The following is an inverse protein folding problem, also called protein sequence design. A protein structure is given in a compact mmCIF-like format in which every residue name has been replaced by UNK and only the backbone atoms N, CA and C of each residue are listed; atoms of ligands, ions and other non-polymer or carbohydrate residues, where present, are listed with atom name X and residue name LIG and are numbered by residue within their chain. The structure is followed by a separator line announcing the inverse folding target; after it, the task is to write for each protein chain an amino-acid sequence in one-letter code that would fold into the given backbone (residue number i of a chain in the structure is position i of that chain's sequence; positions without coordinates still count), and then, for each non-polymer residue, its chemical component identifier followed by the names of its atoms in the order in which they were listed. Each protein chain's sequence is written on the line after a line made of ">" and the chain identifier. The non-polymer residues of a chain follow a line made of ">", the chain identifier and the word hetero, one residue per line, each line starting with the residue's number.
data_IF_942692272241
#
_entry.id   IF_942692272241
#
_cell.length_a   1.000
_cell.length_b   1.000
_cell.length_c   1.000
_cell.angle_alpha   90.00
_cell.angle_beta   90.00
_cell.angle_gamma   90.00
#
_symmetry.space_group_name_H-M   'P 1'
#
loop_
_entity.id
_entity.type
_entity.pdbx_description
1 polymer ?
#
# COMPACT_ATOMS: atom_id res chain seq x y z
N UNK A 1 28.43 -10.98 15.87
CA UNK A 1 27.85 -11.72 14.32
C UNK A 1 29.31 -11.98 13.66
N UNK A 2 29.64 -13.05 13.49
CA UNK A 2 30.65 -13.93 12.52
C UNK A 2 30.60 -12.91 11.10
N UNK A 3 31.94 -12.54 10.40
CA UNK A 3 32.26 -12.18 9.59
C UNK A 3 33.50 -12.44 8.66
N UNK A 4 33.66 -12.22 7.24
CA UNK A 4 34.88 -12.30 7.01
C UNK A 4 35.81 -11.33 7.16
N UNK A 5 37.04 -11.08 7.04
CA UNK A 5 37.91 -9.99 7.09
C UNK A 5 38.97 -10.25 6.56
N UNK A 6 39.55 -8.73 6.19
CA UNK A 6 41.01 -9.35 4.91
C UNK A 6 41.59 -8.08 5.35
N UNK A 7 42.60 -8.48 5.94
CA UNK A 7 44.07 -7.86 6.42
C UNK A 7 44.87 -7.72 5.70
N UNK A 8 45.78 -6.05 5.26
CA UNK A 8 46.96 -6.74 4.84
C UNK A 8 48.51 -6.90 5.80
N UNK A 9 48.95 -7.98 5.04
CA UNK A 9 50.15 -8.05 6.52
C UNK A 9 51.58 -7.32 5.92
N UNK A 10 52.04 -6.98 7.15
CA UNK A 10 53.37 -6.40 6.66
C UNK A 10 54.35 -7.02 5.38
N UNK A 11 54.28 -8.54 5.01
CA UNK A 11 54.39 -8.98 3.95
C UNK A 11 54.29 -8.73 3.24
N UNK A 12 53.03 -7.74 2.34
CA UNK A 12 52.57 -7.14 1.68
C UNK A 12 51.35 -8.35 1.20
N UNK A 13 50.64 -9.51 1.79
CA UNK A 13 50.22 -10.33 1.21
C UNK A 13 48.40 -9.51 2.14
N UNK A 14 47.66 -10.41 1.66
CA UNK A 14 46.46 -10.59 1.88
C UNK A 14 45.65 -11.35 2.64
N UNK A 15 45.47 -11.30 4.15
CA UNK A 15 44.78 -12.31 5.18
C UNK A 15 43.85 -12.44 4.96
N UNK A 16 43.10 -13.76 5.12
CA UNK A 16 41.57 -13.64 5.18
C UNK A 16 41.09 -14.76 6.27
N UNK A 17 40.46 -14.42 7.32
CA UNK A 17 40.52 -14.46 8.79
C UNK A 17 38.67 -14.49 9.25
N UNK A 18 37.99 -15.22 9.82
CA UNK A 18 36.81 -15.25 9.96
C UNK A 18 36.59 -14.90 11.70
N UNK A 19 36.05 -13.66 12.05
CA UNK A 19 35.98 -12.99 13.05
C UNK A 19 34.42 -12.97 13.60
N UNK A 20 34.24 -12.61 14.59
CA UNK A 20 33.10 -12.51 15.70
C UNK A 20 33.18 -10.64 15.81
N UNK A 21 32.04 -10.81 16.13
CA UNK A 21 31.81 -8.67 16.26
C UNK A 21 30.76 -9.28 18.01
N UNK A 22 31.75 -9.24 18.77
CA UNK A 22 31.61 -9.74 20.24
C UNK A 22 31.86 -8.13 21.12
N UNK A 23 30.67 -7.71 21.72
CA UNK A 23 31.07 -6.39 22.81
C UNK A 23 31.43 -5.08 22.18
N UNK A 24 30.92 -4.98 20.99
CA UNK A 24 32.02 -3.80 19.86
C UNK A 24 33.45 -4.22 19.88
N UNK A 25 33.73 -5.04 19.67
CA UNK A 25 35.31 -5.71 19.23
C UNK A 25 35.27 -6.30 18.35
N UNK A 26 36.53 -6.46 18.00
CA UNK A 26 36.26 -7.61 16.65
C UNK A 26 37.48 -8.99 16.89
N UNK A 27 37.00 -10.29 17.26
CA UNK A 27 37.29 -10.93 17.56
C UNK A 27 37.46 -12.24 16.89
N UNK A 28 38.94 -12.64 16.13
CA UNK A 28 39.42 -13.28 15.38
C UNK A 28 39.10 -14.85 15.80
N UNK A 29 38.43 -15.62 14.85
CA UNK A 29 37.89 -17.03 15.51
C UNK A 29 39.16 -17.91 14.39
N UNK A 30 39.01 -18.18 13.16
CA UNK A 30 39.72 -18.40 12.51
C UNK A 30 40.14 -18.17 11.71
N UNK A 31 41.90 -18.52 11.07
CA UNK A 31 42.66 -17.77 10.18
C UNK A 31 42.67 -18.56 9.04
N UNK A 32 42.28 -17.74 7.83
CA UNK A 32 42.32 -19.48 6.59
C UNK A 32 43.38 -19.17 5.94
N UNK A 33 44.07 -18.62 5.90
CA UNK A 33 45.48 -18.00 5.45
C UNK A 33 45.85 -16.82 4.85
N UNK A 34 46.53 -16.56 4.10
CA UNK A 34 47.26 -15.29 3.42
C UNK A 34 47.47 -15.32 1.64
N UNK A 35 46.68 -14.80 1.10
CA UNK A 35 46.96 -14.41 -0.57
C UNK A 35 48.34 -13.72 -0.97
N UNK A 36 49.11 -13.75 -1.87
CA UNK A 36 50.40 -12.93 -2.42
C UNK A 36 49.55 -12.61 -3.80
N UNK A 37 48.56 -13.33 -4.82
CA UNK A 37 47.78 -13.48 -5.59
C UNK A 37 46.68 -13.11 -5.48
N UNK A 38 45.68 -12.36 -6.92
CA UNK A 38 44.52 -12.35 -6.47
C UNK A 38 43.14 -13.15 -7.21
N UNK A 39 44.19 -14.32 -7.61
CA UNK A 39 43.69 -15.78 -7.45
C UNK A 39 43.59 -16.73 -6.40
N UNK A 40 44.82 -16.65 -5.28
CA UNK A 40 44.77 -17.05 -4.11
C UNK A 40 43.97 -16.82 -3.39
N UNK A 41 43.53 -15.07 -3.52
CA UNK A 41 42.55 -14.19 -2.55
C UNK A 41 40.92 -14.86 -2.88
N UNK A 42 40.95 -14.89 -4.34
CA UNK A 42 39.15 -15.59 -4.91
C UNK A 42 39.33 -16.69 -4.04
N UNK A 43 39.91 -17.95 -3.94
CA UNK A 43 40.07 -19.16 -3.41
C UNK A 43 39.74 -18.70 -1.79
N UNK A 44 40.28 -18.00 -1.40
CA UNK A 44 40.64 -18.16 0.15
C UNK A 44 39.12 -17.65 0.66
N UNK A 45 38.29 -16.69 -0.36
CA UNK A 45 37.34 -15.66 -0.05
C UNK A 45 36.12 -16.70 -0.28
N UNK A 46 35.80 -17.50 -1.39
CA UNK A 46 35.00 -18.57 -1.62
C UNK A 46 34.71 -19.86 -0.34
N UNK A 47 36.32 -20.45 0.05
CA UNK A 47 36.55 -21.53 1.15
C UNK A 47 36.49 -20.33 2.42
N UNK A 48 35.81 -18.94 2.52
CA UNK A 48 35.63 -18.02 3.60
C UNK A 48 34.10 -18.17 3.96
N UNK A 49 33.79 -17.97 2.85
CA UNK A 49 32.06 -18.18 2.53
C UNK A 49 31.86 -19.08 3.18
N UNK A 50 31.90 -20.68 2.07
CA UNK A 50 31.75 -21.66 2.79
C UNK A 50 31.71 -22.37 4.37
N UNK A 51 32.85 -21.89 4.84
CA UNK A 51 33.06 -21.48 6.21
C UNK A 51 31.63 -21.09 7.06
N UNK A 52 31.80 -19.87 6.38
CA UNK A 52 30.59 -18.94 7.01
C UNK A 52 29.22 -19.40 7.59
N UNK A 53 28.62 -19.93 6.44
CA UNK A 53 27.34 -20.43 6.12
C UNK A 53 27.54 -21.73 6.52
N UNK A 54 28.58 -22.20 7.32
CA UNK A 54 28.88 -23.77 8.07
C UNK A 54 27.32 -24.08 9.01
N UNK A 55 26.85 -24.37 8.80
CA UNK A 55 25.50 -24.76 9.99
C UNK A 55 23.92 -23.93 9.32
N UNK A 56 24.01 -22.77 8.55
CA UNK A 56 22.86 -22.27 8.02
C UNK A 56 22.56 -22.87 6.67
N UNK A 57 21.18 -23.67 6.67
CA UNK A 57 20.85 -24.36 5.77
C UNK A 57 20.26 -22.84 4.40
N UNK A 58 20.92 -23.09 3.22
CA UNK A 58 21.05 -22.69 2.02
C UNK A 58 19.27 -23.22 2.05
N UNK A 59 18.39 -21.55 1.71
CA UNK A 59 16.97 -21.75 1.42
C UNK A 59 17.13 -21.31 -0.04
N UNK A 60 17.13 -22.95 -0.35
CA UNK A 60 16.84 -23.42 -1.78
C UNK A 60 15.24 -22.88 -2.24
N UNK A 61 15.64 -21.59 -3.03
CA UNK A 61 14.56 -21.44 -3.83
C UNK A 61 13.34 -21.89 -4.59
N UNK A 62 14.33 -23.15 -4.95
CA UNK A 62 14.38 -23.99 -6.41
C UNK A 62 14.71 -23.06 -7.64
N UNK A 63 15.06 -21.61 -7.61
CA UNK A 63 15.86 -21.34 -8.47
C UNK A 63 17.14 -21.52 -8.67
N UNK A 64 17.17 -22.53 -9.65
CA UNK A 64 17.85 -23.47 -10.00
C UNK A 64 19.26 -22.12 -10.84
N UNK A 65 20.62 -22.85 -10.70
CA UNK A 65 21.64 -21.89 -10.44
C UNK A 65 21.94 -21.19 -11.78
N UNK A 66 21.03 -19.46 -11.13
CA UNK A 66 21.01 -19.20 -12.26
C UNK A 66 22.05 -18.51 -12.78
N UNK A 67 23.12 -18.43 -13.44
CA UNK A 67 23.87 -16.96 -13.81
C UNK A 67 23.77 -16.13 -13.53
N UNK A 68 25.03 -15.04 -12.42
CA UNK A 68 24.15 -14.43 -11.65
C UNK A 68 24.57 -12.76 -12.61
N UNK A 69 24.39 -13.16 -13.91
CA UNK A 69 24.36 -11.86 -14.86
C UNK A 69 23.09 -11.28 -14.98
N UNK A 70 23.31 -9.96 -13.49
CA UNK A 70 22.44 -8.95 -12.79
C UNK A 70 20.73 -9.04 -13.35
N UNK A 71 20.22 -9.37 -11.86
CA UNK A 71 19.26 -9.74 -11.66
C UNK A 71 18.95 -8.25 -12.15
N UNK A 72 18.12 -7.62 -13.21
CA UNK A 72 17.75 -5.79 -13.34
C UNK A 72 16.31 -5.86 -12.42
N UNK A 73 16.46 -5.01 -11.34
CA UNK A 73 14.99 -4.82 -10.85
C UNK A 73 13.89 -3.83 -12.03
N UNK A 74 12.91 -4.47 -12.30
CA UNK A 74 12.53 -4.24 -13.07
C UNK A 74 11.04 -3.06 -12.78
N UNK A 75 10.87 -2.85 -11.67
CA UNK A 75 9.90 -2.10 -10.98
C UNK A 75 9.49 -2.25 -9.62
N UNK A 76 8.83 -1.69 -9.05
CA UNK A 76 8.51 -1.95 -7.55
C UNK A 76 7.22 -1.63 -7.43
N UNK A 77 6.53 -2.29 -6.57
CA UNK A 77 5.03 -2.29 -6.75
C UNK A 77 4.69 -2.36 -4.94
N UNK A 78 3.76 -1.71 -5.03
CA UNK A 78 2.72 -1.74 -3.57
C UNK A 78 1.78 -2.43 -3.13
N UNK A 79 2.07 -3.82 -3.70
CA UNK A 79 0.84 -5.15 -3.89
C UNK A 79 -0.22 -5.36 -2.96
N UNK A 80 0.60 -4.84 -1.33
CA UNK A 80 -0.12 -4.93 -0.19
C UNK A 80 -1.08 -4.07 -0.27
N UNK A 81 -0.57 -2.72 -0.33
CA UNK A 81 -1.54 -1.47 0.03
C UNK A 81 -2.75 -1.07 -1.20
N UNK A 82 -2.44 -1.88 -2.17
CA UNK A 82 -3.52 -1.70 -3.60
C UNK A 82 -4.26 -3.03 -3.16
N UNK A 83 -3.91 -4.20 -2.86
CA UNK A 83 -5.00 -5.30 -1.95
C UNK A 83 -5.49 -4.62 -0.88
N UNK A 84 -5.42 -4.42 0.27
CA UNK A 84 -6.02 -3.69 1.37
C UNK A 84 -7.10 -2.91 1.05
N UNK A 85 -6.73 -2.08 0.00
CA UNK A 85 -7.78 -1.18 -0.15
C UNK A 85 -8.98 -1.56 -1.50
N UNK A 86 -8.61 -2.49 -2.42
CA UNK A 86 -9.42 -3.41 -3.24
C UNK A 86 -10.33 -4.37 -2.36
N UNK A 87 -9.92 -4.96 -1.15
CA UNK A 87 -10.55 -5.55 -0.54
C UNK A 87 -11.47 -4.95 0.27
N UNK A 88 -11.00 -3.63 1.01
CA UNK A 88 -12.14 -2.62 1.18
C UNK A 88 -12.95 -2.86 0.73
N UNK A 89 -12.93 -1.73 -0.96
CA UNK A 89 -13.75 -1.76 -1.49
C UNK A 89 -14.91 -2.77 -2.18
N UNK A 90 -13.97 -3.94 -1.99
CA UNK A 90 -14.90 -5.32 -2.62
C UNK A 90 -15.66 -5.55 -0.93
N UNK A 91 -15.34 -4.93 0.13
CA UNK A 91 -16.51 -5.03 1.20
C UNK A 91 -17.23 -3.94 1.49
N UNK A 92 -17.01 -3.30 1.12
CA UNK A 92 -18.12 -1.89 0.87
C UNK A 92 -19.06 -2.31 0.16
N UNK A 93 -19.01 -3.17 -0.81
CA UNK A 93 -19.91 -3.54 -2.17
C UNK A 93 -19.69 -2.50 -2.92
N UNK A 94 -18.52 -1.97 -3.68
CA UNK A 94 -18.47 -0.84 -4.29
C UNK A 94 -18.03 -1.54 -5.71
N UNK A 95 -17.91 -2.91 -6.04
CA UNK A 95 -17.95 -3.46 -7.18
C UNK A 95 -19.26 -2.95 -7.86
N UNK A 96 -20.24 -2.89 -7.25
CA UNK A 96 -21.73 -2.29 -8.31
C UNK A 96 -20.89 -1.32 -9.22
N UNK A 97 -20.43 -0.13 -9.00
CA UNK A 97 -19.67 0.94 -9.77
C UNK A 97 -19.35 0.57 -11.30
N UNK A 98 -18.74 -0.88 -11.61
CA UNK A 98 -18.09 -1.40 -12.86
C UNK A 98 -17.20 -0.92 -13.16
N UNK A 99 -16.23 0.07 -12.86
CA UNK A 99 -15.41 0.85 -13.32
C UNK A 99 -14.11 1.22 -12.70
N UNK A 100 -13.28 0.02 -13.41
CA UNK A 100 -12.15 0.37 -12.83
C UNK A 100 -10.70 1.47 -12.82
N UNK A 101 -11.42 2.58 -13.69
CA UNK A 101 -10.85 3.85 -13.84
C UNK A 101 -11.29 4.67 -12.64
N UNK A 102 -12.37 4.39 -12.58
CA UNK A 102 -13.21 4.95 -10.92
C UNK A 102 -12.58 4.65 -10.21
N UNK A 103 -11.84 3.55 -9.53
CA UNK A 103 -11.16 2.79 -8.73
C UNK A 103 -10.19 3.05 -8.46
N UNK A 104 -9.23 2.82 -9.86
CA UNK A 104 -7.65 3.81 -9.50
C UNK A 104 -8.08 4.95 -9.50
N UNK A 105 -9.06 6.16 -10.01
CA UNK A 105 -9.05 7.72 -9.35
C UNK A 105 -9.15 7.51 -7.51
N UNK A 106 -9.82 6.97 -7.11
CA UNK A 106 -10.52 6.92 -5.58
C UNK A 106 -8.95 5.85 -5.21
N UNK A 107 -8.45 5.18 -5.33
CA UNK A 107 -7.23 4.36 -4.91
C UNK A 107 -5.67 5.99 -4.45
N UNK A 108 -5.92 6.71 -6.29
CA UNK A 108 -5.02 7.13 -6.27
C UNK A 108 -5.01 8.38 -5.14
N UNK A 109 -6.33 8.85 -4.97
CA UNK A 109 -6.85 9.97 -4.14
C UNK A 109 -6.90 9.25 -2.39
N UNK A 110 -6.66 8.24 -2.14
CA UNK A 110 -6.88 7.75 -0.77
C UNK A 110 -5.27 7.54 -0.18
N UNK A 111 -4.15 7.30 -1.56
CA UNK A 111 -2.96 7.36 -1.04
C UNK A 111 -2.40 8.95 -1.35
N UNK A 112 -3.14 10.02 -2.05
CA UNK A 112 -2.36 11.26 -2.22
C UNK A 112 -3.44 12.27 -2.36
N UNK A 113 -3.82 13.16 -2.09
CA UNK A 113 -5.24 13.89 -2.14
C UNK A 113 -4.41 14.84 -3.42
N UNK A 114 -4.05 14.14 -4.72
CA UNK A 114 -3.40 14.95 -5.40
C UNK A 114 -4.14 15.37 -7.14
N UNK A 115 -4.31 16.32 -7.94
CA UNK A 115 -5.26 16.44 -9.12
C UNK A 115 -5.37 15.04 -9.78
N UNK A 116 -6.21 15.15 -10.62
CA UNK A 116 -6.73 13.89 -11.99
C UNK A 116 -5.51 13.77 -12.48
N UNK A 117 -4.74 14.59 -12.80
CA UNK A 117 -3.62 14.85 -14.09
C UNK A 117 -2.50 14.09 -13.46
N UNK A 118 -2.13 14.00 -12.16
CA UNK A 118 -1.26 14.08 -11.25
C UNK A 118 -1.21 12.43 -10.79
N UNK A 119 -2.80 11.71 -10.35
CA UNK A 119 -3.05 10.56 -10.52
C UNK A 119 -2.24 9.35 -11.00
N UNK A 120 -1.89 9.77 -12.23
CA UNK A 120 -0.88 8.60 -12.96
C UNK A 120 0.41 8.36 -12.23
N UNK A 121 0.78 9.48 -11.76
CA UNK A 121 1.85 9.14 -11.75
C UNK A 121 1.89 8.44 -10.24
N UNK A 122 0.30 8.98 -9.25
CA UNK A 122 0.53 8.18 -7.81
C UNK A 122 0.32 6.28 -8.18
N UNK A 123 -0.51 6.46 -9.36
CA UNK A 123 -0.66 4.58 -9.76
C UNK A 123 0.53 4.24 -10.25
N UNK A 124 1.15 4.91 -10.90
CA UNK A 124 2.31 3.96 -11.19
C UNK A 124 3.69 3.89 -10.02
N UNK A 125 3.69 5.47 -8.80
CA UNK A 125 4.85 4.45 -7.99
C UNK A 125 3.77 3.68 -6.93
N UNK A 126 2.40 3.40 -7.34
CA UNK A 126 2.18 1.89 -6.71
C UNK A 126 2.20 0.25 -7.37
N UNK A 127 3.05 0.74 -8.57
CA UNK A 127 2.82 -0.84 -9.43
C UNK A 127 1.59 -0.96 -10.35
N UNK A 128 1.13 0.19 -10.48
CA UNK A 128 -0.59 0.35 -11.01
C UNK A 128 -0.42 0.32 -12.41
N UNK A 129 -0.77 -0.21 -13.47
CA UNK A 129 -1.08 0.33 -14.90
C UNK A 129 -2.39 1.80 -14.91
N UNK A 130 -1.67 2.23 -15.03
CA UNK A 130 -2.81 3.54 -15.07
C UNK A 130 -3.60 3.75 -16.15
N UNK A 131 -5.26 3.95 -16.17
CA UNK A 131 -5.85 3.74 -17.27
C UNK A 131 -5.36 5.37 -18.14
N UNK A 132 -5.53 5.14 -19.18
CA UNK A 132 -5.37 6.73 -20.28
C UNK A 132 -6.04 7.70 -19.91
N UNK A 133 -5.21 8.96 -19.57
CA UNK A 133 -6.13 10.27 -19.45
C UNK A 133 -7.52 10.78 -20.24
N UNK A 134 -7.59 10.21 -21.22
CA UNK A 134 -8.99 10.23 -21.46
C UNK A 134 -10.13 9.09 -21.40
N UNK A 135 -9.39 8.01 -20.33
CA UNK A 135 -10.61 7.24 -19.47
C UNK A 135 -10.67 8.34 -18.75
N UNK A 136 -10.14 8.18 -17.73
CA UNK A 136 -10.30 9.35 -16.16
C UNK A 136 -11.32 10.27 -16.77
N UNK A 137 -10.88 10.81 -17.40
CA UNK A 137 -11.99 12.31 -18.08
C UNK A 137 -13.13 11.82 -18.33
N UNK A 138 -13.87 10.54 -19.21
CA UNK A 138 -14.67 10.03 -19.42
C UNK A 138 -15.44 9.81 -18.33
N UNK A 139 -14.58 8.68 -17.34
CA UNK A 139 -15.02 8.10 -16.02
C UNK A 139 -15.91 9.35 -15.34
N UNK A 140 -14.68 10.18 -14.98
CA UNK A 140 -15.36 11.81 -14.36
C UNK A 140 -16.83 11.88 -15.07
N UNK A 141 -17.10 11.89 -16.02
CA UNK A 141 -18.36 12.49 -16.60
C UNK A 141 -19.46 11.20 -16.53
N UNK A 142 -18.71 9.70 -16.45
CA UNK A 142 -19.70 9.01 -16.38
C UNK A 142 -20.28 8.78 -14.35
N UNK A 143 -19.67 9.10 -13.73
CA UNK A 143 -19.59 9.28 -12.39
C UNK A 143 -20.81 10.62 -12.40
N UNK A 144 -19.86 11.51 -12.91
CA UNK A 144 -21.64 12.47 -12.74
C UNK A 144 -23.07 12.39 -13.77
N UNK A 145 -22.68 11.29 -14.30
CA UNK A 145 -24.12 10.82 -14.96
C UNK A 145 -25.14 9.79 -14.55
N UNK A 146 -23.99 9.05 -13.88
CA UNK A 146 -24.98 8.02 -13.46
C UNK A 146 -24.99 7.33 -12.02
N UNK A 147 -25.36 8.63 -11.38
CA UNK A 147 -25.35 8.24 -9.88
C UNK A 147 -24.51 7.60 -8.61
N UNK A 148 -23.31 7.57 -9.54
CA UNK A 148 -22.09 6.54 -8.63
C UNK A 148 -21.72 7.03 -7.34
N UNK A 149 -22.08 8.61 -7.06
CA UNK A 149 -22.58 8.68 -5.26
C UNK A 149 -23.59 8.44 -4.58
N UNK A 150 -24.44 7.92 -5.33
CA UNK A 150 -26.15 7.92 -4.47
C UNK A 150 -25.91 6.07 -4.20
N UNK A 151 -25.01 5.20 -5.35
CA UNK A 151 -24.89 4.05 -5.19
C UNK A 151 -23.73 3.76 -4.07
N UNK A 152 -22.45 4.79 -3.93
CA UNK A 152 -21.79 4.85 -2.70
C UNK A 152 -22.24 4.73 -1.82
N UNK A 153 -23.02 5.66 -1.49
CA UNK A 153 -24.33 6.12 -0.26
C UNK A 153 -24.89 4.72 0.45
N UNK A 154 -25.79 4.50 -0.60
CA UNK A 154 -26.44 3.00 -0.50
C UNK A 154 -25.68 1.42 -0.19
N UNK A 155 -24.37 1.55 -0.43
CA UNK A 155 -23.30 0.60 -0.19
C UNK A 155 -22.88 0.74 1.44
N UNK A 156 -22.58 2.29 1.35
CA UNK A 156 -21.98 2.77 2.78
C UNK A 156 -23.55 2.23 3.92
N UNK A 157 -24.80 2.93 3.51
CA UNK A 157 -25.81 2.93 4.37
C UNK A 157 -26.29 1.61 4.57
N UNK A 158 -26.22 0.14 3.46
CA UNK A 158 -26.11 -0.91 4.12
C UNK A 158 -25.15 -2.09 5.02
N UNK A 159 -23.64 -1.41 4.78
CA UNK A 159 -22.23 -1.67 5.24
C UNK A 159 -22.89 -1.55 7.01
N UNK A 160 -23.17 0.04 7.23
CA UNK A 160 -23.14 0.46 8.50
C UNK A 160 -24.34 -0.10 9.13
N UNK A 161 -25.51 -0.30 8.52
CA UNK A 161 -26.72 -1.59 9.01
C UNK A 161 -26.68 -3.07 9.50
N UNK A 162 -25.68 -3.31 8.45
CA UNK A 162 -25.24 -4.67 8.80
C UNK A 162 -24.15 -4.92 10.28
N UNK A 163 -23.55 -3.97 9.96
CA UNK A 163 -22.77 -3.48 11.30
C UNK A 163 -22.99 -3.19 12.19
N UNK A 164 -23.89 -3.36 12.72
CA UNK A 164 -25.14 -2.36 13.74
C UNK A 164 -24.83 -1.22 14.19
N UNK A 165 -23.87 -0.51 13.24
CA UNK A 165 -23.44 0.91 13.39
C UNK A 165 -24.48 1.65 13.15
N UNK A 166 -25.44 1.92 12.74
CA UNK A 166 -27.22 2.36 12.81
C UNK A 166 -27.52 2.44 14.03
N UNK A 167 -27.74 3.87 14.65
CA UNK A 167 -28.55 3.87 15.73
C UNK A 167 -29.81 3.52 15.70
N UNK A 168 -30.90 2.52 16.54
CA UNK A 168 -32.22 1.92 16.53
C UNK A 168 -33.04 2.59 16.38
N UNK A 169 -33.13 4.20 16.11
CA UNK A 169 -34.07 4.99 16.07
C UNK A 169 -34.63 5.52 14.44
N UNK A 170 -34.45 4.57 13.77
CA UNK A 170 -34.68 4.32 12.42
C UNK A 170 -35.82 3.40 11.57
N UNK A 171 -35.85 2.45 13.08
CA UNK A 171 -36.77 1.03 12.84
C UNK A 171 -37.98 1.31 13.59
N UNK A 172 -37.62 2.55 13.92
CA UNK A 172 -39.56 2.50 14.69
C UNK A 172 -40.70 3.23 14.25
N UNK A 173 -40.68 3.73 12.94
CA UNK A 173 -41.71 4.12 11.77
C UNK A 173 -42.30 3.68 10.62
N UNK A 174 -41.71 2.55 10.12
CA UNK A 174 -42.85 1.32 9.36
C UNK A 174 -42.74 1.99 8.29
N UNK A 175 -41.81 3.21 8.05
CA UNK A 175 -41.55 3.88 6.40
C UNK A 175 -40.40 2.93 5.51
N UNK A 176 -40.65 2.72 4.35
CA UNK A 176 -40.12 2.04 3.12
C UNK A 176 -38.78 2.71 3.15
N UNK A 177 -37.59 1.57 3.21
CA UNK A 177 -36.20 1.82 3.01
C UNK A 177 -35.76 2.72 1.67
N UNK A 178 -37.35 3.32 0.54
CA UNK A 178 -36.84 4.23 0.28
C UNK A 178 -37.02 5.30 0.81
N UNK A 179 -37.97 5.72 1.49
CA UNK A 179 -38.29 7.03 2.78
C UNK A 179 -37.14 7.60 3.05
N UNK A 180 -36.24 6.95 3.64
CA UNK A 180 -34.90 7.49 4.61
C UNK A 180 -33.57 7.70 3.45
N UNK A 181 -33.83 7.17 2.19
CA UNK A 181 -33.06 7.31 0.91
C UNK A 181 -33.79 8.98 0.91
N UNK A 182 -34.60 9.62 0.79
CA UNK A 182 -35.22 10.74 0.32
C UNK A 182 -34.84 11.78 1.75
N UNK A 183 -35.06 11.43 2.72
CA UNK A 183 -35.07 12.36 3.90
C UNK A 183 -32.90 12.95 4.03
N UNK A 184 -32.43 11.71 4.14
CA UNK A 184 -31.04 12.14 3.79
C UNK A 184 -30.50 12.88 2.83
N UNK A 185 -30.98 12.77 1.28
CA UNK A 185 -31.09 13.87 0.16
C UNK A 185 -31.48 15.23 0.66
N UNK A 186 -32.42 15.42 0.99
CA UNK A 186 -33.14 16.75 1.88
C UNK A 186 -32.46 17.19 2.53
N UNK A 187 -32.06 16.60 4.06
CA UNK A 187 -30.90 17.66 5.00
C UNK A 187 -29.98 17.71 4.36
N UNK A 188 -29.11 17.06 3.05
CA UNK A 188 -27.90 17.21 3.12
C UNK A 188 -27.69 17.82 2.24
N UNK A 189 -28.94 17.74 0.57
CA UNK A 189 -28.52 18.69 -0.40
C UNK A 189 -28.84 20.21 -0.49
N UNK A 190 -29.15 21.03 0.50
CA UNK A 190 -29.13 22.42 0.58
C UNK A 190 -27.14 22.75 1.04
N UNK A 191 -26.55 21.86 1.47
CA UNK A 191 -25.38 22.40 2.00
C UNK A 191 -24.37 22.05 0.49
N UNK A 192 -24.91 21.46 -0.78
CA UNK A 192 -23.97 21.31 -1.20
C UNK A 192 -24.55 21.94 -3.09
N UNK A 193 -25.18 23.07 -2.93
CA UNK A 193 -26.21 23.47 -4.16
C UNK A 193 -25.15 25.60 -4.08
N UNK A 194 -24.12 25.45 -3.15
CA UNK A 194 -23.57 26.81 -3.35
C UNK A 194 -21.97 26.38 -4.23
N UNK A 195 -21.91 27.02 -5.14
CA UNK A 195 -20.68 27.47 -5.97
C UNK A 195 -20.27 26.57 -6.63
N UNK A 196 -20.26 26.66 -7.99
CA UNK A 196 -19.00 26.27 -8.95
C UNK A 196 -17.08 26.41 -8.24
N UNK A 197 -16.74 25.47 -7.95
CA UNK A 197 -14.72 25.39 -8.50
C UNK A 197 -14.31 24.93 -7.62
N UNK A 198 -13.28 23.60 -8.29
CA UNK A 198 -12.64 23.25 -7.66
C UNK A 198 -12.51 21.77 -7.19
N UNK A 199 -11.21 20.51 -7.75
CA UNK A 199 -11.03 19.46 -8.26
C UNK A 199 -11.16 18.99 -7.17
N UNK A 200 -11.05 19.26 -5.58
CA UNK A 200 -10.68 18.88 -4.12
C UNK A 200 -12.26 18.56 -3.52
N UNK A 201 -13.17 18.00 -4.63
CA UNK A 201 -14.28 18.06 -3.27
C UNK A 201 -14.64 16.44 -2.53
N UNK A 202 -14.57 15.64 -3.69
CA UNK A 202 -14.81 14.13 -3.12
C UNK A 202 -14.60 13.21 -1.73
N UNK A 203 -12.44 13.59 -2.09
CA UNK A 203 -12.43 13.06 -1.03
C UNK A 203 -12.39 13.47 0.71
N UNK A 204 -12.44 15.36 0.18
CA UNK A 204 -12.85 16.02 1.52
C UNK A 204 -14.54 15.45 2.14
N UNK A 205 -15.14 15.06 1.06
CA UNK A 205 -16.22 14.84 1.23
C UNK A 205 -16.44 13.90 1.99
N UNK A 206 -15.84 12.40 2.13
CA UNK A 206 -15.64 11.03 2.74
C UNK A 206 -15.23 11.11 3.84
N UNK A 207 -13.95 11.67 3.98
CA UNK A 207 -13.61 12.22 5.09
C UNK A 207 -14.11 13.22 6.22
N UNK A 208 -14.73 13.97 5.31
CA UNK A 208 -15.18 14.57 6.60
C UNK A 208 -16.95 14.23 6.49
N UNK A 209 -17.55 13.08 6.05
CA UNK A 209 -18.66 12.69 6.26
C UNK A 209 -18.57 11.40 7.25
N UNK A 210 -17.67 10.63 7.37
CA UNK A 210 -16.84 9.79 8.11
C UNK A 210 -16.66 10.51 9.46
N UNK A 211 -16.17 11.91 9.40
CA UNK A 211 -15.35 12.48 10.98
C UNK A 211 -17.24 13.00 11.48
N UNK A 212 -18.45 13.83 10.66
CA UNK A 212 -18.79 14.29 11.02
C UNK A 212 -20.00 13.51 11.73
N UNK A 213 -20.03 12.28 11.36
CA UNK A 213 -20.49 10.97 11.50
C UNK A 213 -20.08 10.58 13.27
N UNK A 214 -18.85 10.53 13.32
CA UNK A 214 -18.11 10.56 14.76
C UNK A 214 -18.25 11.77 15.53
N UNK A 215 -18.62 13.06 14.73
CA UNK A 215 -18.36 14.61 15.61
C UNK A 215 -20.59 14.48 16.33
N UNK A 216 -21.61 13.73 15.58
CA UNK A 216 -22.66 13.82 15.61
C UNK A 216 -23.15 12.70 16.93
N UNK A 217 -22.47 11.95 17.15
CA UNK A 217 -22.36 10.93 17.66
C UNK A 217 -22.08 10.95 19.41
N UNK A 218 -21.25 12.08 19.42
CA UNK A 218 -20.36 13.13 20.45
C UNK A 218 -21.21 13.43 21.61
N UNK A 219 -22.11 14.48 20.73
CA UNK A 219 -22.80 15.65 20.88
C UNK A 219 -24.10 15.43 21.49
N UNK A 220 -24.41 13.98 21.72
CA UNK A 220 -26.14 14.18 22.09
C UNK A 220 -25.66 12.91 22.86
N UNK A 221 -25.17 12.33 24.06
CA UNK A 221 -25.33 11.69 24.91
C UNK A 221 -25.59 12.49 26.30
N UNK A 222 -26.77 12.75 26.56
CA UNK A 222 -26.84 12.98 28.03
C UNK A 222 -26.25 11.65 28.67
N UNK A 223 -25.67 11.75 30.09
CA UNK A 223 -25.44 11.08 30.75
C UNK A 223 -27.10 10.77 31.63
#
# INVERSE_FOLDING_TARGET
>A
MVFVRKVRTASGATAVQLADRVGGRDKVIDHLGSAHTHSDLAVLLETARGKLHAGQGELDLGLGAQDPREAIVRGQASAVLVEVIAGAWRRFGFDIIADDAFFQLVLARVVEPTSKADSVRVLRELGVAPAHRNTFTATLRRCAQRGYRDLVAAACFSHASTAGIVPSYLGERGENVGCAHVEWHRQVRPSLVSESRGDNFVARRLCSLAERSRHWARQRIPT
#
